data_IF_857354064385
#
_entry.id   IF_857354064385
#
_cell.length_a   1.000
_cell.length_b   1.000
_cell.length_c   1.000
_cell.angle_alpha   90.00
_cell.angle_beta   90.00
_cell.angle_gamma   90.00
#
_symmetry.space_group_name_H-M   'P 1'
#
loop_
_entity.id
_entity.type
_entity.pdbx_description
1 polymer ?
#
# COMPACT_ATOMS: atom_id res chain seq x y z
N UNK A 1 8.13 18.78 20.61
CA UNK A 1 8.29 19.76 19.31
C UNK A 1 7.20 20.47 19.06
N UNK A 2 7.62 22.00 18.53
CA UNK A 2 6.80 23.35 18.17
C UNK A 2 6.26 22.89 16.99
N UNK A 3 5.44 22.33 16.57
CA UNK A 3 4.82 22.54 15.28
C UNK A 3 4.70 23.48 14.35
N UNK A 4 4.04 24.36 15.11
CA UNK A 4 4.26 25.89 14.14
C UNK A 4 4.97 26.15 13.47
N UNK A 5 6.69 25.90 14.26
CA UNK A 5 8.00 26.43 14.01
C UNK A 5 8.82 25.41 12.84
N UNK A 6 8.17 24.15 13.03
CA UNK A 6 8.41 23.23 12.20
C UNK A 6 7.50 22.80 11.08
N UNK A 7 6.52 23.50 11.14
CA UNK A 7 5.64 23.81 9.78
C UNK A 7 6.07 24.45 9.03
N UNK A 8 6.05 25.99 9.18
CA UNK A 8 7.11 27.25 9.02
C UNK A 8 8.18 26.65 8.04
N UNK A 9 9.29 26.22 9.02
CA UNK A 9 11.00 25.69 8.58
C UNK A 9 10.11 24.96 7.13
N UNK A 10 9.38 24.13 6.91
CA UNK A 10 8.79 23.40 5.95
C UNK A 10 8.29 24.26 4.68
N UNK A 11 7.23 25.27 5.24
CA UNK A 11 7.21 26.19 4.20
C UNK A 11 8.17 27.25 3.60
N UNK A 12 8.61 27.38 4.11
CA UNK A 12 9.89 28.31 3.82
C UNK A 12 11.17 28.03 3.10
N UNK A 13 11.56 26.50 3.04
CA UNK A 13 12.20 25.98 2.58
C UNK A 13 12.18 25.12 1.53
N UNK A 14 11.00 24.33 1.76
CA UNK A 14 10.87 23.53 0.59
C UNK A 14 9.95 24.40 -0.79
N UNK A 15 10.44 23.55 -1.86
CA UNK A 15 10.31 24.22 -3.10
C UNK A 15 8.87 24.16 -3.59
N UNK A 16 8.04 25.49 -3.52
CA UNK A 16 6.40 25.25 -3.67
C UNK A 16 5.69 25.05 -2.36
N UNK A 17 6.22 24.47 -1.55
CA UNK A 17 5.39 24.30 0.06
C UNK A 17 4.32 25.06 0.23
N UNK A 18 3.00 24.57 0.67
CA UNK A 18 1.73 24.92 0.90
C UNK A 18 1.18 24.01 1.86
N UNK A 19 0.41 24.42 2.72
CA UNK A 19 -0.45 23.67 3.67
C UNK A 19 -2.04 23.40 2.20
N UNK A 20 -2.26 21.82 2.20
CA UNK A 20 -3.29 21.38 2.40
C UNK A 20 -4.27 20.53 3.29
N UNK A 21 -4.93 20.00 2.83
CA UNK A 21 -5.58 19.13 3.79
C UNK A 21 -6.33 19.54 4.62
N UNK A 22 -6.62 21.03 4.89
CA UNK A 22 -7.07 21.99 6.06
C UNK A 22 -5.83 21.89 7.07
N UNK A 23 -4.51 21.86 6.47
CA UNK A 23 -3.58 22.20 7.30
C UNK A 23 -2.69 20.68 7.80
N UNK A 24 -3.43 19.53 7.71
CA UNK A 24 -2.70 18.60 7.97
C UNK A 24 -1.56 17.69 7.28
N UNK A 25 -1.23 18.41 6.17
CA UNK A 25 -0.27 17.81 4.85
C UNK A 25 0.11 19.15 4.31
N UNK A 26 1.67 19.17 4.11
CA UNK A 26 2.35 20.17 3.10
C UNK A 26 2.77 19.24 1.96
N UNK A 27 2.06 20.13 0.93
CA UNK A 27 2.04 19.75 -0.20
C UNK A 27 3.03 20.57 -0.82
N UNK A 28 4.48 20.01 -1.45
CA UNK A 28 5.32 20.78 -2.57
C UNK A 28 5.89 19.69 -3.18
N UNK A 29 6.82 20.56 -3.84
CA UNK A 29 7.64 19.55 -5.16
C UNK A 29 8.70 18.28 -4.49
N UNK A 30 8.70 17.15 -5.17
CA UNK A 30 9.46 15.89 -4.66
C UNK A 30 11.09 16.75 -4.70
N UNK A 31 11.59 16.17 -3.71
CA UNK A 31 13.11 16.34 -3.18
C UNK A 31 14.42 15.12 -3.80
N UNK A 32 13.40 14.03 -4.53
CA UNK A 32 13.49 12.84 -4.81
C UNK A 32 13.54 12.80 -6.61
N UNK A 33 12.99 12.78 -7.01
CA UNK A 33 12.75 12.65 -8.60
C UNK A 33 12.66 14.80 -8.99
N UNK A 34 12.17 14.46 -10.80
CA UNK A 34 12.56 15.62 -11.21
C UNK A 34 10.96 16.20 -11.16
N UNK A 35 10.00 15.42 -10.22
CA UNK A 35 8.46 15.89 -10.23
C UNK A 35 7.85 16.12 -11.40
N UNK A 36 6.50 17.28 -11.21
CA UNK A 36 6.02 16.96 -12.78
C UNK A 36 6.50 18.20 -13.51
N UNK A 37 6.74 17.97 -14.51
CA UNK A 37 6.81 18.76 -15.98
C UNK A 37 6.22 20.54 -15.42
N UNK A 38 5.18 20.46 -15.37
CA UNK A 38 4.16 21.32 -14.34
C UNK A 38 5.30 22.38 -13.46
N UNK A 39 5.71 23.06 -13.28
CA UNK A 39 6.47 23.87 -11.85
C UNK A 39 6.05 24.49 -10.71
N UNK A 40 4.53 24.43 -11.51
CA UNK A 40 3.24 24.99 -10.27
C UNK A 40 2.55 23.63 -9.57
N UNK A 41 2.96 22.21 -9.81
CA UNK A 41 2.51 21.36 -9.48
C UNK A 41 3.73 20.48 -8.56
N UNK A 42 3.22 20.27 -7.25
CA UNK A 42 4.14 19.35 -6.33
C UNK A 42 3.15 18.07 -5.87
N UNK A 43 3.83 16.83 -6.13
CA UNK A 43 3.06 15.34 -6.13
C UNK A 43 4.16 15.14 -4.49
N UNK A 44 4.80 15.95 -3.68
CA UNK A 44 5.17 15.09 -2.67
C UNK A 44 4.51 16.01 -1.36
N UNK A 45 4.12 14.95 -0.42
CA UNK A 45 3.23 15.40 0.62
C UNK A 45 4.05 15.12 2.06
N UNK A 46 3.92 16.29 3.00
CA UNK A 46 4.33 15.81 4.32
C UNK A 46 3.34 15.92 5.29
N UNK A 47 3.36 14.57 6.52
CA UNK A 47 1.98 14.91 7.20
C UNK A 47 2.59 16.00 8.56
N UNK A 48 2.07 16.90 8.99
CA UNK A 48 2.14 18.07 10.00
C UNK A 48 0.97 16.61 11.12
N UNK A 49 1.86 16.77 12.25
CA UNK A 49 1.72 16.15 13.67
C UNK A 49 0.76 17.21 14.02
N UNK A 50 -0.32 16.04 14.72
CA UNK A 50 -1.51 16.81 15.92
C UNK A 50 -1.05 16.75 17.05
N UNK A 51 -0.50 15.71 17.70
CA UNK A 51 -0.37 15.01 18.92
C UNK A 51 1.68 15.01 18.79
N UNK A 52 1.90 14.79 20.40
CA UNK A 52 3.31 14.65 20.53
C UNK A 52 3.84 12.61 19.93
N UNK A 53 2.70 11.91 19.76
CA UNK A 53 2.37 11.19 19.77
C UNK A 53 2.33 10.40 18.39
N UNK A 54 2.39 11.39 17.55
CA UNK A 54 1.82 11.39 15.77
C UNK A 54 3.65 11.87 14.99
N UNK A 55 4.04 10.74 14.37
CA UNK A 55 4.78 11.03 13.51
C UNK A 55 4.92 11.66 12.23
N UNK A 56 5.74 12.78 11.59
CA UNK A 56 5.75 13.38 10.59
C UNK A 56 5.95 12.21 9.41
N UNK A 57 5.53 12.34 8.57
CA UNK A 57 5.91 11.18 7.27
C UNK A 57 5.72 12.16 6.33
N UNK A 58 6.38 11.69 5.17
CA UNK A 58 6.56 12.20 3.30
C UNK A 58 6.39 10.87 2.90
N UNK A 59 5.70 11.25 1.37
CA UNK A 59 5.55 10.81 0.39
C UNK A 59 5.35 11.79 -0.53
N UNK A 60 5.84 10.60 -1.72
CA UNK A 60 5.77 11.21 -3.17
C UNK A 60 5.11 10.37 -4.02
N UNK A 61 3.40 10.92 -4.44
CA UNK A 61 2.24 10.50 -5.62
C UNK A 61 2.98 9.81 -6.90
N UNK A 62 4.52 10.38 -7.31
CA UNK A 62 4.71 10.38 -8.59
C UNK A 62 6.24 9.15 -8.58
N UNK A 63 7.35 9.12 -7.48
CA UNK A 63 8.06 8.22 -7.58
C UNK A 63 8.29 7.52 -6.40
N UNK A 64 6.82 7.59 -5.32
CA UNK A 64 6.74 6.75 -3.94
C UNK A 64 8.02 6.64 -3.36
N UNK A 65 8.69 7.53 -3.48
CA UNK A 65 9.77 8.05 -2.16
C UNK A 65 8.85 8.27 -1.00
N UNK A 66 8.98 7.19 0.37
CA UNK A 66 8.17 7.68 1.16
C UNK A 66 9.14 7.50 2.62
N UNK A 67 8.94 8.18 3.91
CA UNK A 67 9.39 7.51 5.05
C UNK A 67 8.92 8.88 6.07
N UNK A 68 9.45 8.75 7.22
CA UNK A 68 9.39 9.54 8.63
C UNK A 68 10.04 10.82 8.50
N UNK A 69 10.14 11.41 8.57
CA UNK A 69 10.83 13.05 8.52
C UNK A 69 12.04 13.12 9.99
N UNK A 70 13.17 12.76 9.29
CA UNK A 70 13.78 12.72 10.83
C UNK A 70 14.81 14.09 10.59
N UNK A 71 15.69 14.08 11.23
CA UNK A 71 16.87 15.20 10.89
C UNK A 71 17.98 15.09 9.75
N UNK A 72 18.11 13.32 9.83
CA UNK A 72 18.55 13.39 8.58
C UNK A 72 17.87 13.88 7.19
N UNK A 73 16.91 13.17 7.35
CA UNK A 73 15.46 13.60 5.92
C UNK A 73 15.70 15.16 6.24
N UNK A 74 15.61 16.28 7.02
CA UNK A 74 15.73 17.63 6.76
C UNK A 74 17.15 18.19 6.17
N UNK A 75 18.04 17.41 6.76
CA UNK A 75 19.57 17.80 6.02
C UNK A 75 19.37 16.89 4.42
N UNK A 76 19.21 15.81 4.08
CA UNK A 76 18.97 15.70 2.62
C UNK A 76 18.35 16.79 1.94
N UNK A 77 17.28 17.22 2.55
CA UNK A 77 16.67 18.32 1.83
C UNK A 77 17.36 19.82 1.64
N UNK A 78 18.51 19.82 2.20
CA UNK A 78 19.08 21.05 2.56
C UNK A 78 18.32 21.88 3.45
N UNK A 79 18.00 21.42 4.18
CA UNK A 79 17.05 22.09 5.68
C UNK A 79 17.81 21.73 6.73
N UNK A 80 18.43 23.13 7.78
CA UNK A 80 19.34 22.97 8.83
C UNK A 80 18.49 23.89 10.18
N UNK A 81 18.19 23.54 10.98
CA UNK A 81 17.61 23.93 11.71
C UNK A 81 17.77 23.20 12.92
N UNK A 82 19.35 23.69 14.15
CA UNK A 82 19.74 22.76 14.85
C UNK A 82 18.28 22.46 16.31
N UNK A 83 17.60 23.85 16.62
CA UNK A 83 16.91 22.98 17.48
C UNK A 83 15.57 22.46 16.87
N UNK A 84 14.75 22.46 15.59
CA UNK A 84 14.10 21.59 15.10
C UNK A 84 14.45 20.15 14.76
N UNK A 85 16.14 20.03 14.82
CA UNK A 85 16.14 18.48 14.69
C UNK A 85 16.54 17.92 15.91
N UNK A 86 16.80 18.69 17.04
CA UNK A 86 16.51 17.96 18.43
C UNK A 86 15.51 17.60 18.66
N UNK A 87 14.33 18.76 18.60
CA UNK A 87 13.13 18.43 18.97
C UNK A 87 12.36 17.29 17.85
N UNK A 88 12.51 17.32 16.67
CA UNK A 88 12.38 16.52 16.13
C UNK A 88 12.68 14.99 16.30
N UNK A 89 13.94 15.19 16.58
CA UNK A 89 14.73 13.68 17.01
C UNK A 89 14.11 13.33 18.35
N UNK A 90 13.66 13.67 19.36
CA UNK A 90 12.97 13.64 20.56
C UNK A 90 11.55 13.12 20.46
N UNK A 91 10.83 14.14 20.07
CA UNK A 91 9.59 13.89 19.60
C UNK A 91 9.40 12.59 18.28
N UNK A 92 10.07 12.15 17.50
CA UNK A 92 10.37 10.52 17.48
C UNK A 92 10.35 9.52 18.24
N UNK A 93 11.36 9.76 18.82
CA UNK A 93 11.48 9.10 20.35
C UNK A 93 10.34 8.53 21.03
N UNK A 94 9.48 9.90 21.63
CA UNK A 94 8.58 9.22 22.03
C UNK A 94 7.49 9.04 21.46
N UNK A 95 6.87 9.76 20.36
CA UNK A 95 6.11 8.90 19.12
C UNK A 95 6.42 7.09 18.99
N UNK A 96 7.51 7.15 18.59
CA UNK A 96 7.88 5.70 18.56
C UNK A 96 7.83 4.66 19.92
N UNK A 97 8.05 5.13 20.99
CA UNK A 97 8.07 4.67 22.49
C UNK A 97 6.76 4.15 22.88
N UNK A 98 5.98 5.66 22.28
CA UNK A 98 4.34 5.57 23.42
C UNK A 98 3.40 4.47 22.84
N UNK A 99 2.90 3.61 24.24
CA UNK A 99 2.19 2.44 23.95
C UNK A 99 0.76 2.77 23.31
N UNK A 100 0.50 3.88 23.58
CA UNK A 100 -0.95 4.06 22.20
C UNK A 100 -0.75 4.13 20.62
N UNK A 101 0.57 4.17 20.54
CA UNK A 101 0.93 4.04 19.24
C UNK A 101 1.03 2.65 18.95
N UNK A 102 1.46 1.58 20.13
CA UNK A 102 0.92 0.05 19.94
C UNK A 102 -0.36 -0.37 20.16
N UNK A 103 -1.30 0.47 20.69
CA UNK A 103 -2.73 -0.04 20.22
C UNK A 103 -3.41 0.09 18.63
N UNK A 104 -2.72 -0.63 18.11
CA UNK A 104 -3.40 -1.35 16.76
C UNK A 104 -4.18 -1.88 17.41
N UNK A 105 -5.37 -2.46 17.99
CA UNK A 105 -5.87 -3.25 18.49
C UNK A 105 -5.97 -4.46 17.17
N UNK A 106 -5.60 -5.49 17.62
CA UNK A 106 -6.06 -6.65 16.79
C UNK A 106 -7.31 -7.02 16.94
N UNK A 107 -7.81 -6.47 17.48
CA UNK A 107 -9.45 -6.51 17.58
C UNK A 107 -10.77 -5.92 16.47
N UNK A 108 -9.97 -5.07 15.55
CA UNK A 108 -10.70 -4.68 14.31
C UNK A 108 -10.30 -5.06 13.13
N UNK A 109 -10.29 -6.58 12.81
CA UNK A 109 -10.90 -7.50 11.76
C UNK A 109 -12.09 -7.10 11.54
N UNK A 110 -12.91 -6.34 10.84
CA UNK A 110 -13.95 -6.13 10.38
C UNK A 110 -14.40 -7.47 10.25
N UNK A 111 -15.72 -8.27 10.71
CA UNK A 111 -16.12 -9.71 10.28
C UNK A 111 -16.62 -9.52 8.70
N UNK A 112 -16.16 -8.58 7.87
CA UNK A 112 -16.81 -8.82 6.63
C UNK A 112 -16.88 -10.46 6.29
N UNK A 113 -18.24 -10.65 5.99
CA UNK A 113 -18.30 -11.99 4.49
C UNK A 113 -18.11 -11.81 3.84
N UNK A 114 -18.15 -12.52 2.46
CA UNK A 114 -17.22 -12.75 1.41
C UNK A 114 -17.21 -14.07 0.98
N UNK A 115 -18.14 -14.94 0.94
CA UNK A 115 -18.71 -16.36 0.72
C UNK A 115 -19.20 -16.89 -0.23
N UNK A 116 -19.33 -15.89 -0.95
CA UNK A 116 -20.31 -16.12 -2.26
C UNK A 116 -20.05 -15.34 -4.20
N UNK A 117 -19.72 -15.56 -4.96
CA UNK A 117 -19.86 -15.01 -5.90
C UNK A 117 -21.46 -15.13 -7.22
N UNK A 118 -21.65 -14.28 -7.20
CA UNK A 118 -22.72 -14.77 -7.93
C UNK A 118 -22.32 -14.95 -9.72
N UNK A 119 -22.41 -16.17 -10.21
CA UNK A 119 -21.97 -16.45 -11.33
C UNK A 119 -22.66 -16.16 -12.47
N UNK A 120 -22.45 -14.62 -13.12
CA UNK A 120 -22.90 -14.06 -13.70
C UNK A 120 -22.46 -13.36 -15.21
N UNK A 121 -22.63 -13.47 -16.28
CA UNK A 121 -21.59 -12.92 -17.49
C UNK A 121 -20.27 -12.13 -16.87
N UNK A 122 -20.71 -11.04 -16.30
CA UNK A 122 -19.97 -9.93 -15.47
C UNK A 122 -18.63 -10.69 -14.85
N UNK A 123 -19.20 -11.02 -13.76
CA UNK A 123 -18.40 -12.02 -13.27
C UNK A 123 -17.25 -13.18 -13.66
N UNK A 124 -17.95 -13.52 -14.93
CA UNK A 124 -17.30 -14.53 -15.68
C UNK A 124 -16.48 -14.04 -16.54
N UNK A 125 -16.90 -12.55 -17.08
CA UNK A 125 -15.43 -11.62 -17.83
C UNK A 125 -14.59 -10.92 -16.60
N UNK A 126 -15.04 -10.88 -15.49
CA UNK A 126 -13.59 -10.05 -14.80
C UNK A 126 -12.32 -11.23 -14.73
N UNK A 127 -13.42 -12.80 -14.14
CA UNK A 127 -12.55 -14.05 -13.65
C UNK A 127 -11.62 -14.34 -15.02
N UNK A 128 -12.00 -14.18 -16.58
CA UNK A 128 -11.41 -14.37 -17.22
C UNK A 128 -10.43 -13.32 -17.80
N UNK A 129 -10.66 -12.08 -17.65
CA UNK A 129 -9.99 -11.01 -17.24
C UNK A 129 -8.19 -11.53 -15.90
N UNK A 130 -8.57 -11.49 -15.44
CA UNK A 130 -7.26 -12.13 -14.65
C UNK A 130 -6.95 -13.62 -14.63
N UNK A 131 -7.91 -14.14 -15.06
CA UNK A 131 -6.76 -15.44 -15.75
C UNK A 131 -5.98 -15.68 -16.86
N UNK A 132 -6.31 -14.45 -18.08
CA UNK A 132 -5.97 -14.33 -19.09
C UNK A 132 -4.90 -12.89 -18.88
N UNK A 133 -4.42 -12.36 -18.05
CA UNK A 133 -3.84 -11.25 -17.70
C UNK A 133 -2.46 -12.26 -16.87
N UNK A 134 -3.09 -13.32 -16.19
CA UNK A 134 -1.96 -13.06 -15.37
C UNK A 134 -1.14 -15.02 -15.70
N UNK A 135 -2.04 -15.60 -16.71
CA UNK A 135 -1.91 -16.93 -17.32
C UNK A 135 -2.21 -17.73 -16.18
N UNK A 136 -3.16 -17.56 -15.59
CA UNK A 136 -3.83 -18.76 -14.41
C UNK A 136 -5.13 -19.64 -14.83
N UNK A 137 -5.46 -20.11 -13.84
CA UNK A 137 -6.52 -20.67 -14.05
C UNK A 137 -7.90 -20.75 -12.77
N UNK A 138 -7.64 -19.75 -12.24
CA UNK A 138 -8.28 -19.36 -11.23
C UNK A 138 -10.03 -19.82 -10.92
N UNK A 139 -10.70 -20.21 -10.20
CA UNK A 139 -12.04 -20.62 -10.37
C UNK A 139 -12.91 -19.47 -9.14
N UNK A 140 -13.96 -19.32 -9.23
CA UNK A 140 -15.06 -18.25 -7.84
C UNK A 140 -14.51 -18.76 -6.78
N UNK A 141 -14.09 -20.13 -6.42
CA UNK A 141 -14.00 -20.60 -5.28
C UNK A 141 -12.25 -19.87 -5.04
N UNK A 142 -11.62 -19.97 -5.53
CA UNK A 142 -10.27 -19.36 -5.80
C UNK A 142 -10.45 -17.74 -4.95
N UNK A 143 -11.17 -17.59 -5.90
CA UNK A 143 -11.51 -15.72 -5.85
C UNK A 143 -11.70 -15.60 -4.64
N UNK A 144 -12.80 -15.99 -3.62
CA UNK A 144 -13.54 -16.09 -2.69
C UNK A 144 -12.40 -16.41 -1.54
N UNK A 145 -11.38 -17.73 -1.46
CA UNK A 145 -10.35 -17.73 -0.73
C UNK A 145 -9.14 -17.10 -0.83
N UNK A 146 -9.31 -16.31 -2.07
CA UNK A 146 -8.07 -15.00 -2.00
C UNK A 146 -8.26 -13.86 -1.94
N UNK A 147 -9.57 -13.68 -1.49
CA UNK A 147 -10.53 -11.97 -1.33
C UNK A 147 -10.73 -11.22 -2.39
N UNK A 148 -10.79 -11.49 -3.64
CA UNK A 148 -10.64 -10.98 -4.88
C UNK A 148 -12.30 -11.29 -5.11
N UNK A 149 -13.15 -9.97 -5.12
CA UNK A 149 -14.29 -9.01 -5.36
C UNK A 149 -14.24 -9.03 -6.46
N UNK A 150 -15.16 -10.06 -7.50
CA UNK A 150 -15.55 -9.86 -8.73
C UNK A 150 -17.45 -8.85 -8.73
N UNK A 151 -17.80 -8.98 -7.81
CA UNK A 151 -19.33 -9.08 -7.97
C UNK A 151 -18.95 -7.88 -6.35
N UNK A 152 -19.29 -6.89 -6.62
CA UNK A 152 -19.29 -5.70 -5.19
C UNK A 152 -20.26 -5.83 -4.32
N UNK A 153 -21.93 -6.25 -5.33
CA UNK A 153 -22.99 -6.05 -4.88
C UNK A 153 -23.26 -7.43 -3.37
N UNK A 154 -22.53 -8.35 -4.27
CA UNK A 154 -22.56 -9.41 -3.39
C UNK A 154 -22.10 -9.29 -2.06
N UNK A 155 -20.49 -8.79 -2.17
CA UNK A 155 -19.43 -8.24 -0.58
C UNK A 155 -21.07 -7.52 0.17
N UNK A 156 -21.78 -6.31 -0.59
CA UNK A 156 -22.38 -5.50 0.20
C UNK A 156 -23.58 -6.28 0.61
N UNK A 157 -24.23 -7.15 0.06
CA UNK A 157 -25.60 -7.66 0.03
C UNK A 157 -25.17 -8.74 1.56
N UNK A 158 -24.30 -9.51 1.17
CA UNK A 158 -23.87 -10.20 2.30
C UNK A 158 -23.48 -9.23 3.82
N UNK A 159 -23.33 -8.68 3.95
CA UNK A 159 -22.63 -7.67 5.36
C UNK A 159 -24.15 -6.36 5.49
N UNK A 160 -25.15 -6.29 4.78
CA UNK A 160 -26.55 -5.85 5.15
C UNK A 160 -26.47 -4.36 5.19
N UNK A 161 -25.45 -4.15 3.99
CA UNK A 161 -24.60 -2.54 3.26
C UNK A 161 -25.69 -2.44 2.47
N UNK A 162 -26.84 -1.98 2.14
CA UNK A 162 -28.10 -1.31 1.94
C UNK A 162 -28.16 -0.25 1.59
N UNK A 163 -27.60 0.50 2.61
CA UNK A 163 -27.52 2.06 1.93
C UNK A 163 -26.32 2.48 1.13
N UNK A 164 -26.19 2.93 -0.01
CA UNK A 164 -25.41 3.03 -1.08
C UNK A 164 -25.47 4.48 -0.98
N UNK A 165 -25.05 5.07 -0.04
CA UNK A 165 -25.64 6.36 0.92
C UNK A 165 -25.75 7.49 0.26
N UNK A 166 -25.13 8.10 -0.91
CA UNK A 166 -25.12 9.39 -1.67
C UNK A 166 -25.05 9.14 -3.19
N UNK A 167 -24.62 7.94 -3.43
CA UNK A 167 -24.45 8.15 -5.05
C UNK A 167 -24.59 6.25 -5.62
N UNK A 168 -25.81 6.05 -5.80
CA UNK A 168 -26.09 4.95 -6.45
C UNK A 168 -25.35 4.26 -7.50
N UNK A 169 -25.28 5.43 -8.43
CA UNK A 169 -24.82 5.04 -9.62
C UNK A 169 -23.18 4.56 -9.22
N UNK A 170 -22.38 5.23 -8.33
CA UNK A 170 -21.09 5.03 -8.34
C UNK A 170 -21.17 3.17 -8.27
N UNK A 171 -21.64 2.40 -6.90
CA UNK A 171 -21.90 1.74 -6.91
C UNK A 171 -21.91 0.35 -8.23
N UNK A 172 -22.94 0.52 -9.22
CA UNK A 172 -22.69 0.15 -10.13
C UNK A 172 -21.71 0.44 -11.11
N UNK A 173 -21.03 1.43 -11.60
CA UNK A 173 -19.84 1.81 -11.93
C UNK A 173 -19.07 0.98 -11.36
N UNK A 174 -18.59 0.63 -9.98
CA UNK A 174 -17.20 0.10 -9.35
C UNK A 174 -17.72 -1.02 -9.72
N UNK A 175 -19.07 -1.75 -9.44
CA UNK A 175 -19.19 -3.39 -9.84
C UNK A 175 -19.08 -3.56 -11.41
N UNK A 176 -19.77 -2.98 -12.23
CA UNK A 176 -19.23 -2.74 -13.49
C UNK A 176 -18.12 -3.06 -14.36
N UNK A 177 -17.11 -2.02 -13.93
CA UNK A 177 -15.76 -1.55 -14.31
C UNK A 177 -14.78 -2.02 -13.62
N UNK A 178 -14.77 -2.36 -12.51
CA UNK A 178 -13.42 -2.77 -11.69
C UNK A 178 -13.62 -4.18 -11.32
N UNK A 179 -12.21 -4.26 -10.95
CA UNK A 179 -12.37 -5.85 -9.58
C UNK A 179 -12.08 -5.23 -8.88
N UNK A 180 -12.22 -5.78 -7.51
CA UNK A 180 -12.03 -5.89 -5.75
C UNK A 180 -11.02 -6.59 -5.42
N UNK A 181 -10.63 -6.40 -4.38
CA UNK A 181 -9.20 -6.58 -3.83
C UNK A 181 -9.16 -6.42 -2.32
N UNK A 182 -10.38 -7.27 -1.25
CA UNK A 182 -10.14 -6.92 -0.18
C UNK A 182 -8.96 -6.42 0.97
N UNK A 183 -8.86 -5.87 1.73
CA UNK A 183 -7.98 -5.44 2.58
C UNK A 183 -7.75 -6.95 3.86
N UNK A 184 -6.28 -6.57 4.33
CA UNK A 184 -6.68 -7.64 5.73
C UNK A 184 -7.35 -7.67 6.47
N UNK A 185 -7.99 -6.17 7.61
CA UNK A 185 -9.02 -5.91 8.09
C UNK A 185 -10.13 -5.78 7.31
N UNK A 186 -10.21 -6.40 6.46
CA UNK A 186 -11.53 -6.61 4.93
C UNK A 186 -12.54 -5.42 5.56
N UNK A 187 -12.28 -3.76 6.02
CA UNK A 187 -12.55 -2.54 5.76
C UNK A 187 -12.87 -2.19 4.22
N UNK A 188 -11.46 -2.32 3.40
CA UNK A 188 -11.74 -1.73 2.10
C UNK A 188 -11.77 -2.85 1.14
N UNK A 189 -12.20 -2.39 0.04
CA UNK A 189 -11.61 -3.14 -1.21
C UNK A 189 -11.22 -1.89 -2.12
N UNK A 190 -9.72 -2.65 -2.39
CA UNK A 190 -8.94 -1.95 -3.29
C UNK A 190 -9.40 -2.25 -4.94
N UNK A 191 -10.27 -1.05 -5.53
CA UNK A 191 -10.94 -1.55 -6.39
C UNK A 191 -9.57 -0.98 -7.88
N UNK A 192 -9.87 -1.61 -8.59
CA UNK A 192 -8.93 -1.81 -9.91
C UNK A 192 -9.49 -1.59 -11.07
N UNK A 193 -9.81 -0.22 -11.46
CA UNK A 193 -10.23 -0.10 -13.18
C UNK A 193 -10.38 -1.35 -14.17
N UNK A 194 -10.69 -2.02 -15.17
CA UNK A 194 -10.34 -2.92 -16.24
C UNK A 194 -10.62 -1.55 -17.03
N UNK A 195 -11.00 -0.74 -17.09
CA UNK A 195 -11.04 0.39 -18.54
C UNK A 195 -11.94 -0.48 -19.55
N UNK A 196 -12.99 -1.06 -19.17
CA UNK A 196 -14.21 -1.61 -19.56
C UNK A 196 -15.23 0.01 -20.79
N UNK A 197 -14.93 0.57 -19.85
CA UNK A 197 -16.18 1.87 -20.23
C UNK A 197 -15.00 2.98 -20.49
N UNK A 198 -15.67 3.77 -22.08
CA UNK A 198 -15.78 5.25 -21.81
C UNK A 198 -16.28 6.39 -21.32
N UNK A 199 -15.89 7.18 -20.44
CA UNK A 199 -17.23 8.26 -20.21
C UNK A 199 -16.85 7.93 -19.00
N UNK A 200 -16.44 7.61 -17.81
CA UNK A 200 -16.75 7.61 -16.24
C UNK A 200 -16.42 8.39 -15.74
N UNK A 201 -17.11 8.81 -14.77
CA UNK A 201 -17.42 10.36 -14.17
C UNK A 201 -15.90 10.21 -13.41
N UNK A 202 -15.49 11.57 -13.36
CA UNK A 202 -14.38 12.12 -13.17
C UNK A 202 -14.04 11.46 -11.91
N UNK A 203 -15.17 11.35 -10.97
CA UNK A 203 -14.48 10.92 -9.58
C UNK A 203 -14.20 9.62 -9.61
N UNK A 204 -14.25 8.48 -10.11
CA UNK A 204 -14.51 7.17 -10.34
C UNK A 204 -13.18 6.66 -11.74
N UNK A 205 -13.31 7.88 -12.87
CA UNK A 205 -11.87 7.59 -13.63
C UNK A 205 -10.81 7.91 -13.28
N UNK A 206 -10.45 6.57 -12.59
CA UNK A 206 -9.20 6.86 -11.35
C UNK A 206 -8.47 4.90 -11.68
N UNK A 207 -7.47 4.78 -12.08
CA UNK A 207 -6.58 3.48 -12.20
C UNK A 207 -6.97 2.81 -11.25
N UNK A 208 -7.47 3.12 -10.35
CA UNK A 208 -7.25 2.82 -8.26
C UNK A 208 -8.24 3.50 -7.83
N UNK A 209 -9.15 3.02 -6.40
CA UNK A 209 -9.81 3.30 -6.15
C UNK A 209 -10.24 2.47 -4.86
N UNK A 210 -9.75 3.52 -3.59
CA UNK A 210 -10.32 2.73 -2.44
C UNK A 210 -11.54 2.85 -1.84
N UNK A 211 -12.49 1.39 -1.66
CA UNK A 211 -13.51 1.75 -1.45
C UNK A 211 -14.11 1.44 0.00
N UNK A 212 -14.41 2.24 0.99
CA UNK A 212 -14.53 1.31 2.28
C UNK A 212 -16.26 1.42 1.85
N UNK A 213 -16.00 -0.06 2.74
CA UNK A 213 -17.68 -0.97 2.66
C UNK A 213 -18.21 -0.40 3.82
N UNK A 214 -17.57 -0.24 5.37
CA UNK A 214 -18.25 0.42 6.22
C UNK A 214 -18.73 1.90 6.24
N UNK A 215 -18.00 2.86 5.51
CA UNK A 215 -18.08 4.18 5.56
C UNK A 215 -17.21 4.89 6.54
N UNK A 216 -16.54 4.17 7.87
CA UNK A 216 -15.91 4.62 8.70
C UNK A 216 -14.21 4.71 8.40
N UNK A 217 -13.59 6.25 8.59
CA UNK A 217 -12.35 6.34 8.03
C UNK A 217 -11.70 6.10 9.24
N UNK A 218 -11.36 5.20 9.44
CA UNK A 218 -10.38 4.68 10.51
C UNK A 218 -8.87 4.24 9.50
N UNK A 219 -7.95 4.43 10.39
CA UNK A 219 -6.33 4.63 9.78
C UNK A 219 -6.22 3.17 9.35
N UNK A 220 -6.93 2.45 8.96
CA UNK A 220 -6.94 1.15 8.59
C UNK A 220 -5.94 0.30 7.46
N UNK A 221 -5.39 -0.95 7.35
CA UNK A 221 -4.74 -1.34 6.68
C UNK A 221 -5.02 -1.92 5.07
N UNK A 222 -5.40 -0.83 4.38
CA UNK A 222 -5.50 -0.90 2.74
C UNK A 222 -4.56 -1.50 2.29
N UNK A 223 -3.86 -2.59 2.47
CA UNK A 223 -3.57 -3.40 2.05
C UNK A 223 -3.87 -4.82 1.55
N UNK A 224 -3.94 -5.16 0.46
CA UNK A 224 -4.64 -6.45 0.34
C UNK A 224 -3.51 -7.50 0.74
N UNK A 225 -3.81 -8.60 1.40
CA UNK A 225 -3.25 -9.94 1.35
C UNK A 225 -3.92 -10.85 0.96
N UNK A 226 -2.80 -11.83 0.24
CA UNK A 226 -3.82 -13.26 0.55
C UNK A 226 -3.99 -14.15 1.34
N UNK A 227 -4.97 -14.88 1.88
CA UNK A 227 -4.93 -15.31 3.18
C UNK A 227 -3.89 -16.86 3.18
N UNK A 228 -3.33 -16.92 4.05
CA UNK A 228 -2.43 -17.88 3.77
C UNK A 228 -2.26 -18.78 5.46
N UNK A 229 -1.33 -19.67 5.34
CA UNK A 229 -1.33 -20.65 7.13
C UNK A 229 -0.29 -20.09 7.32
N UNK A 230 0.04 -19.81 8.40
CA UNK A 230 1.18 -19.01 8.97
C UNK A 230 1.61 -19.88 10.65
N UNK A 231 2.46 -20.61 10.70
CA UNK A 231 2.95 -21.16 12.05
C UNK A 231 3.77 -20.62 12.13
N UNK A 232 3.93 -19.89 13.34
CA UNK A 232 4.46 -18.77 14.60
C UNK A 232 5.30 -19.45 15.12
N UNK A 233 5.19 -20.74 15.61
CA UNK A 233 5.64 -22.11 16.28
C UNK A 233 7.44 -22.13 15.54
N UNK A 234 7.01 -22.08 13.81
CA UNK A 234 8.08 -22.65 13.40
C UNK A 234 9.39 -21.87 13.50
N UNK A 235 10.78 -22.33 13.47
CA UNK A 235 11.80 -21.16 13.96
C UNK A 235 12.19 -20.38 12.88
N UNK A 236 12.30 -21.28 11.40
CA UNK A 236 12.09 -20.39 10.20
C UNK A 236 11.36 -19.36 9.90
N UNK A 237 12.01 -18.22 9.61
CA UNK A 237 11.47 -16.83 9.18
C UNK A 237 9.89 -16.77 8.42
N UNK A 238 8.87 -16.01 8.62
CA UNK A 238 8.43 -15.53 7.84
C UNK A 238 8.34 -15.31 6.78
N UNK A 239 8.24 -15.57 5.24
CA UNK A 239 8.61 -15.01 4.45
C UNK A 239 7.16 -14.01 4.08
N UNK A 240 7.65 -12.80 3.73
CA UNK A 240 6.76 -11.71 3.53
C UNK A 240 7.14 -11.35 2.01
N UNK A 241 6.25 -11.64 1.07
CA UNK A 241 6.27 -10.85 -0.42
C UNK A 241 5.78 -9.92 -0.28
N UNK A 242 5.93 -8.85 -1.06
CA UNK A 242 5.61 -7.61 -0.95
C UNK A 242 5.60 -6.79 -2.32
N UNK A 243 4.44 -6.60 -3.69
CA UNK A 243 4.39 -6.00 -4.89
C UNK A 243 3.90 -4.83 -4.65
N UNK A 244 3.96 -3.87 -5.66
CA UNK A 244 2.94 -2.93 -5.78
C UNK A 244 1.38 -2.92 -5.83
N UNK A 245 1.28 -3.66 -6.76
CA UNK A 245 -0.24 -3.90 -7.01
C UNK A 245 -0.79 -5.54 -6.61
N UNK A 246 -2.27 -5.71 -6.61
CA UNK A 246 -3.05 -6.69 -6.54
C UNK A 246 -2.60 -7.76 -7.57
N UNK A 247 -2.54 -7.17 -8.77
CA UNK A 247 -1.88 -8.40 -9.78
C UNK A 247 -0.66 -9.22 -10.09
N UNK A 248 0.11 -8.10 -9.01
CA UNK A 248 1.31 -8.63 -9.20
C UNK A 248 1.75 -9.36 -7.84
N UNK A 249 0.90 -9.40 -7.07
CA UNK A 249 1.29 -10.49 -5.79
C UNK A 249 0.46 -11.68 -6.16
N UNK A 250 -0.53 -11.46 -6.50
CA UNK A 250 -1.44 -12.64 -7.38
C UNK A 250 -0.51 -13.47 -8.14
N UNK A 251 0.20 -12.72 -9.10
CA UNK A 251 0.86 -13.26 -10.49
C UNK A 251 2.63 -14.08 -9.33
N UNK A 252 2.80 -13.22 -8.24
CA UNK A 252 4.16 -13.48 -7.64
C UNK A 252 3.38 -14.99 -6.90
N UNK A 253 2.22 -15.12 -6.58
CA UNK A 253 1.52 -16.08 -5.72
C UNK A 253 1.57 -17.51 -6.64
N UNK A 254 0.89 -17.35 -7.34
CA UNK A 254 0.62 -18.23 -8.26
C UNK A 254 2.09 -18.73 -9.35
N UNK A 255 2.31 -17.98 -9.85
CA UNK A 255 3.54 -18.16 -10.89
C UNK A 255 4.73 -18.50 -10.93
N UNK A 256 5.12 -17.73 -9.28
CA UNK A 256 6.41 -18.14 -9.04
C UNK A 256 6.80 -18.82 -7.74
N UNK A 257 5.58 -18.36 -6.49
CA UNK A 257 6.00 -19.16 -5.11
C UNK A 257 4.86 -20.10 -4.83
N UNK A 258 5.11 -20.96 -5.28
CA UNK A 258 4.03 -22.36 -5.16
C UNK A 258 3.71 -22.83 -3.41
N UNK A 259 4.14 -22.40 -2.95
CA UNK A 259 4.62 -22.51 -1.50
C UNK A 259 4.15 -21.58 -0.83
N UNK A 260 2.83 -22.27 -0.28
CA UNK A 260 1.92 -21.40 0.36
C UNK A 260 2.18 -21.35 2.34
N UNK A 261 3.37 -22.48 2.71
CA UNK A 261 3.56 -22.17 3.88
C UNK A 261 4.58 -21.32 4.52
N UNK A 262 4.70 -20.52 5.48
CA UNK A 262 4.55 -19.77 6.35
C UNK A 262 5.14 -18.33 5.54
N UNK A 263 4.28 -18.66 5.19
CA UNK A 263 4.45 -16.86 3.87
C UNK A 263 3.22 -15.98 3.80
N UNK A 264 3.19 -14.84 3.66
CA UNK A 264 2.40 -13.67 3.64
C UNK A 264 2.49 -13.21 1.95
N UNK A 265 1.58 -12.55 1.04
CA UNK A 265 1.66 -11.96 0.03
C UNK A 265 0.78 -10.83 0.01
N UNK A 266 1.18 -9.43 0.31
CA UNK A 266 0.79 -8.42 0.35
C UNK A 266 1.19 -7.15 -0.79
N UNK A 267 0.19 -6.39 -1.58
CA UNK A 267 0.05 -5.48 -2.34
C UNK A 267 0.31 -4.17 -1.20
N UNK A 268 1.34 -2.92 -2.15
CA UNK A 268 1.25 -1.78 -1.63
C UNK A 268 0.13 -1.19 -1.48
N UNK A 269 -1.06 -1.06 -2.50
CA UNK A 269 -2.50 -0.27 -2.66
C UNK A 269 -2.24 1.04 -2.14
N UNK A 270 -0.98 2.03 -2.97
CA UNK A 270 -0.23 3.44 -2.77
C UNK A 270 -0.17 3.48 -1.16
N UNK A 271 -0.14 2.49 0.06
CA UNK A 271 0.40 2.92 1.42
C UNK A 271 1.76 2.95 0.70
N UNK A 272 2.83 2.84 0.03
CA UNK A 272 4.48 2.64 0.13
C UNK A 272 4.85 1.72 0.74
N UNK A 273 6.12 0.59 0.29
CA UNK A 273 6.81 -0.24 0.98
C UNK A 273 7.02 -0.50 1.98
N UNK A 274 7.24 1.23 3.00
CA UNK A 274 7.62 1.14 4.15
C UNK A 274 5.85 0.90 4.85
N UNK A 275 4.86 1.48 4.65
CA UNK A 275 3.60 1.31 5.19
C UNK A 275 3.55 -0.03 5.38
N UNK A 276 3.84 -1.05 4.66
CA UNK A 276 3.47 -2.34 4.44
C UNK A 276 3.95 -3.02 5.73
N UNK A 277 5.63 -2.83 5.58
CA UNK A 277 6.32 -3.22 6.78
C UNK A 277 5.71 -3.12 8.00
N UNK A 278 5.62 -1.57 8.39
CA UNK A 278 4.60 -1.30 9.53
C UNK A 278 3.83 -1.97 10.19
N UNK A 279 2.60 -2.63 9.43
CA UNK A 279 2.22 -2.89 9.53
C UNK A 279 2.41 -4.76 10.25
N UNK A 280 3.17 -4.87 9.14
CA UNK A 280 3.28 -6.39 9.63
C UNK A 280 4.05 -6.62 10.74
N UNK A 281 5.49 -5.71 11.12
CA UNK A 281 6.09 -5.33 12.13
C UNK A 281 5.53 -4.93 13.63
N UNK A 282 4.69 -3.88 13.63
CA UNK A 282 4.57 -3.18 14.51
C UNK A 282 3.15 -3.85 15.10
N UNK A 283 2.24 -4.31 14.07
CA UNK A 283 0.85 -4.08 14.33
C UNK A 283 0.58 -6.11 14.92
N UNK A 284 1.04 -6.27 13.48
CA UNK A 284 0.98 -8.15 13.45
C UNK A 284 2.31 -8.76 14.27
N UNK A 285 2.81 -7.62 14.97
CA UNK A 285 4.37 -8.39 15.87
C UNK A 285 5.06 -9.20 15.19
N UNK A 286 4.91 -8.88 13.92
CA UNK A 286 6.10 -10.74 13.48
C UNK A 286 7.49 -9.76 13.45
N UNK A 287 8.54 -10.32 14.32
CA UNK A 287 9.77 -10.24 14.30
C UNK A 287 10.74 -10.81 13.32
N UNK A 288 10.66 -12.45 12.90
CA UNK A 288 11.17 -12.92 11.94
C UNK A 288 10.61 -13.14 10.87
N UNK A 289 11.13 -12.04 10.17
CA UNK A 289 10.93 -12.18 9.05
C UNK A 289 12.09 -12.30 7.83
N UNK A 290 11.82 -12.79 6.73
CA UNK A 290 12.53 -12.60 5.38
C UNK A 290 11.62 -12.19 4.27
N UNK A 291 11.95 -10.82 3.54
CA UNK A 291 11.13 -9.69 3.04
C UNK A 291 11.74 -9.83 1.75
N UNK A 292 10.29 -9.93 0.88
CA UNK A 292 11.15 -10.20 -0.93
C UNK A 292 10.12 -9.17 -1.62
N UNK A 293 10.81 -7.91 -1.75
CA UNK A 293 10.03 -6.84 -2.77
C UNK A 293 10.01 -7.24 -4.25
N UNK A 294 8.76 -7.32 -4.57
CA UNK A 294 8.90 -7.28 -5.92
C UNK A 294 8.80 -5.77 -6.62
N UNK A 295 9.35 -5.65 -6.85
CA UNK A 295 9.51 -3.86 -7.78
C UNK A 295 9.21 -3.32 -8.86
N UNK A 296 8.57 -2.68 -9.63
CA UNK A 296 8.65 -2.10 -10.85
C UNK A 296 9.97 -1.87 -11.94
N UNK A 297 9.98 -1.69 -12.07
CA UNK A 297 11.35 -1.28 -12.67
C UNK A 297 11.48 0.48 -12.85
N UNK A 298 10.64 0.75 -12.50
CA UNK A 298 11.25 2.54 -12.65
C UNK A 298 11.12 2.67 -10.70
N UNK A 299 10.98 1.85 -10.35
CA UNK A 299 11.62 2.33 -8.65
C UNK A 299 12.44 2.10 -8.58
N UNK A 300 12.87 3.39 -8.03
CA UNK A 300 14.33 3.62 -7.51
C UNK A 300 15.15 2.85 -6.50
N UNK A 301 16.20 1.93 -6.77
CA UNK A 301 17.31 1.49 -5.71
C UNK A 301 17.58 2.00 -4.46
N UNK A 302 17.28 3.55 -4.85
CA UNK A 302 18.00 4.28 -3.31
C UNK A 302 16.56 4.06 -1.96
N UNK A 303 15.20 4.22 -2.89
CA UNK A 303 14.15 4.13 -1.64
C UNK A 303 14.33 2.58 -1.14
N UNK A 304 14.58 1.63 -1.91
CA UNK A 304 14.81 0.48 -1.33
C UNK A 304 15.98 0.37 -0.11
N UNK A 305 17.03 0.74 -0.40
CA UNK A 305 18.20 0.90 0.50
C UNK A 305 17.80 1.76 1.73
N UNK A 306 17.20 2.75 1.41
CA UNK A 306 16.79 3.50 2.72
C UNK A 306 15.61 2.70 3.48
N UNK A 307 14.88 2.22 2.55
CA UNK A 307 14.14 0.53 3.49
C UNK A 307 15.27 -0.10 4.60
N UNK A 308 16.03 -0.82 3.74
CA UNK A 308 16.85 -1.80 4.03
C UNK A 308 17.25 -1.38 5.51
N UNK A 309 18.05 0.31 5.38
CA UNK A 309 18.97 0.77 6.72
C UNK A 309 17.44 1.15 7.81
N UNK A 310 16.65 1.57 7.42
CA UNK A 310 15.37 1.21 8.75
C UNK A 310 15.33 -0.05 9.45
N UNK A 311 15.51 -1.09 8.88
CA UNK A 311 14.90 -2.46 8.99
C UNK A 311 16.17 -3.39 9.65
N UNK A 312 17.26 -2.65 9.06
CA UNK A 312 18.78 -3.62 9.92
C UNK A 312 19.18 -3.72 11.27
N UNK A 313 18.23 -2.73 11.75
CA UNK A 313 18.42 -3.06 13.85
C UNK A 313 17.64 -4.37 13.88
N UNK A 314 16.26 -4.68 13.01
CA UNK A 314 15.74 -6.19 13.49
C UNK A 314 16.17 -7.10 12.86
N UNK A 315 17.41 -7.54 12.11
CA UNK A 315 18.17 -8.43 11.96
C UNK A 315 17.72 -9.25 10.97
N UNK A 316 16.18 -8.67 10.05
CA UNK A 316 15.60 -9.39 8.93
C UNK A 316 16.64 -9.32 7.31
N UNK A 317 16.59 -10.34 7.28
CA UNK A 317 17.24 -10.49 5.45
C UNK A 317 15.93 -9.56 4.61
N UNK A 318 16.56 -8.91 3.44
CA UNK A 318 15.69 -8.32 2.64
C UNK A 318 16.33 -8.26 1.07
N UNK A 319 15.21 -9.04 0.33
CA UNK A 319 15.74 -9.53 -1.26
C UNK A 319 14.82 -8.25 -2.14
N UNK A 320 15.29 -8.01 -3.09
CA UNK A 320 14.58 -7.29 -4.55
C UNK A 320 14.73 -8.22 -5.37
N UNK A 321 13.36 -8.60 -5.72
CA UNK A 321 13.28 -8.81 -7.22
C UNK A 321 12.42 -8.05 -8.14
N UNK A 322 13.38 -7.99 -9.35
CA UNK A 322 13.08 -7.57 -10.65
C UNK A 322 12.36 -8.41 -12.23
N UNK A 323 11.43 -8.14 -12.53
CA UNK A 323 11.10 -8.40 -13.78
C UNK A 323 12.27 -8.34 -14.82
N UNK A 324 12.96 -8.68 -15.11
CA UNK A 324 14.02 -8.35 -16.26
C UNK A 324 13.67 -9.10 -17.74
N UNK A 325 12.20 -9.50 -17.84
CA UNK A 325 11.67 -10.02 -19.29
C UNK A 325 11.49 -8.24 -20.39
N UNK A 326 12.07 -8.89 -21.42
CA UNK A 326 11.82 -7.28 -22.01
C UNK A 326 10.46 -7.10 -22.33
N UNK A 327 10.40 -5.43 -22.50
CA UNK A 327 8.98 -4.39 -22.58
C UNK A 327 8.60 -5.18 -20.81
N UNK A 328 8.60 -5.47 -20.15
CA UNK A 328 7.93 -5.81 -19.05
C UNK A 328 8.22 -4.99 -18.12
N UNK A 329 7.28 -4.34 -17.14
CA UNK A 329 7.66 -3.13 -16.04
C UNK A 329 7.58 -4.05 -14.81
N UNK A 330 6.45 -4.67 -14.50
CA UNK A 330 6.12 -5.61 -13.40
C UNK A 330 5.75 -6.92 -13.63
N UNK A 331 5.55 -7.54 -12.33
CA UNK A 331 5.22 -8.68 -12.37
C UNK A 331 3.37 -8.96 -12.37
N UNK A 332 2.78 -8.36 -12.59
CA UNK A 332 1.44 -8.69 -13.20
C UNK A 332 1.10 -9.12 -14.44
N UNK A 333 1.91 -10.17 -14.69
CA UNK A 333 1.99 -10.94 -16.32
C UNK A 333 2.47 -12.04 -15.98
N UNK A 334 1.78 -13.29 -17.13
CA UNK A 334 2.15 -14.54 -17.31
C UNK A 334 3.05 -15.11 -17.17
N UNK A 335 3.44 -16.44 -16.30
CA UNK A 335 4.77 -16.62 -16.05
C UNK A 335 5.72 -17.13 -16.74
N UNK A 336 5.13 -16.95 -18.95
CA UNK A 336 6.11 -16.85 -19.96
C UNK A 336 6.56 -15.24 -19.82
N UNK A 337 6.49 -14.21 -19.17
CA UNK A 337 6.84 -13.06 -19.00
C UNK A 337 7.66 -12.68 -17.78
N UNK A 338 7.70 -13.61 -17.17
CA UNK A 338 8.69 -13.47 -16.12
C UNK A 338 10.07 -14.09 -16.04
N UNK A 339 10.67 -13.00 -16.24
CA UNK A 339 11.97 -13.38 -15.56
C UNK A 339 13.19 -12.46 -14.52
N UNK A 340 13.18 -13.64 -13.70
CA UNK A 340 13.17 -12.85 -12.16
C UNK A 340 14.61 -12.79 -12.01
N UNK A 341 14.99 -11.79 -11.58
CA UNK A 341 16.43 -11.30 -11.03
C UNK A 341 16.24 -11.06 -9.54
N UNK A 342 17.20 -11.40 -8.68
CA UNK A 342 16.82 -11.73 -7.55
C UNK A 342 18.20 -10.89 -6.84
N UNK A 343 18.23 -9.93 -5.80
CA UNK A 343 19.24 -9.04 -5.41
C UNK A 343 18.79 -8.99 -3.65
N UNK A 344 19.78 -10.15 -3.06
CA UNK A 344 19.97 -9.48 -1.47
C UNK A 344 20.62 -8.38 -1.10
N UNK A 345 19.84 -7.58 -0.19
CA UNK A 345 20.21 -6.26 0.12
C UNK A 345 20.98 -6.03 1.76
N UNK A 346 20.04 -7.04 2.49
CA UNK A 346 20.83 -6.66 3.93
C UNK A 346 20.80 -8.57 4.39
#
# INVERSE_FOLDING_TARGET
MDIDRYVNLLLSNLPRAKKVSGGREINCRCQYCPDSKNQNKGHFYISVPRSKDELSFFHCKKCQSSGVVTHNTLIEWGIYDPQVAIELSLHNKLAMNNPSNKIYNSDYVYNTKYNKITEDDLSKYKLNYINTRLGTSLTYKDCIRENIVLNLYDLLNENNITTYTRHPNIIEYLDSSFIGFLSIDRAFVNMRNLEIKDNLPKSIDKRYINYNVFGKYDNTHRNYVIPTTLDLSNPEPVKLHIAEGPFDILSVYHNLRQTQYNSIYSSINGNGYLGVLKFFIMTMKLVNLEIHYYVDNDVNDSLILYIAELIRPFNMNMFIHRNTYPNTKDFGVPLSKIKESIRLII
#
